data_IF_242382247285
#
_entry.id   IF_242382247285
#
_cell.length_a   1.000
_cell.length_b   1.000
_cell.length_c   1.000
_cell.angle_alpha   90.00
_cell.angle_beta   90.00
_cell.angle_gamma   90.00
#
_symmetry.space_group_name_H-M   'P 1'
#
loop_
_entity.id
_entity.type
_entity.pdbx_description
1 polymer ?
#
# COMPACT_ATOMS: atom_id res chain seq x y z
N UNK A 1 3.53 51.81 25.31
CA UNK A 1 3.23 50.38 25.16
C UNK A 1 3.67 49.55 24.27
N UNK A 2 5.20 49.28 24.54
CA UNK A 2 5.38 48.19 24.92
C UNK A 2 5.08 46.80 23.42
N UNK A 3 6.23 46.63 22.83
CA UNK A 3 6.25 45.66 21.73
C UNK A 3 6.02 44.19 22.18
N UNK A 4 5.13 43.23 21.55
CA UNK A 4 4.72 42.87 21.69
C UNK A 4 5.83 41.53 21.13
N UNK A 5 6.61 40.31 22.18
CA UNK A 5 7.80 39.51 22.09
C UNK A 5 7.03 38.86 21.41
N UNK A 6 8.10 38.16 19.97
CA UNK A 6 7.85 36.60 19.76
C UNK A 6 8.55 35.89 20.37
N UNK A 7 7.57 34.88 20.97
CA UNK A 7 7.98 33.88 21.75
C UNK A 7 7.83 32.50 21.03
N UNK A 8 9.13 32.03 20.85
CA UNK A 8 9.12 30.83 19.91
C UNK A 8 8.09 29.39 19.89
N UNK A 9 7.90 29.10 19.58
CA UNK A 9 7.19 28.55 18.67
C UNK A 9 8.51 27.50 18.64
N UNK A 10 8.70 26.73 19.34
CA UNK A 10 9.90 25.31 19.01
C UNK A 10 8.92 24.29 17.91
N UNK A 11 9.67 24.84 17.15
CA UNK A 11 9.24 23.72 15.99
C UNK A 11 10.56 22.89 16.11
N UNK A 12 9.99 21.70 17.00
CA UNK A 12 10.64 20.64 16.88
C UNK A 12 10.39 19.87 15.54
N UNK A 13 11.85 20.76 14.72
CA UNK A 13 11.94 19.93 13.47
C UNK A 13 12.06 18.57 13.66
N UNK A 14 11.14 17.33 13.92
CA UNK A 14 11.80 16.06 13.84
C UNK A 14 12.84 16.10 12.39
N UNK A 15 13.77 15.94 12.36
CA UNK A 15 14.79 15.40 11.87
C UNK A 15 14.29 14.29 10.60
N UNK A 16 13.46 14.26 10.19
CA UNK A 16 13.44 13.13 9.03
C UNK A 16 14.76 13.28 8.36
N UNK A 17 15.64 12.58 8.95
CA UNK A 17 16.49 12.17 8.32
C UNK A 17 16.12 11.26 7.22
N UNK A 18 15.96 11.93 6.03
CA UNK A 18 15.66 11.07 5.14
C UNK A 18 16.72 9.85 4.62
N UNK A 19 16.51 8.81 4.31
CA UNK A 19 17.26 7.87 4.56
C UNK A 19 17.92 7.84 2.62
N UNK A 20 19.02 8.37 2.57
CA UNK A 20 19.56 8.63 1.46
C UNK A 20 19.07 7.33 0.99
N UNK A 21 18.92 7.58 -0.78
CA UNK A 21 17.87 6.80 -1.92
C UNK A 21 18.18 5.37 -1.91
N UNK A 22 18.11 4.11 -1.29
CA UNK A 22 18.18 2.90 -1.44
C UNK A 22 18.26 2.76 -2.94
N UNK A 23 18.78 2.27 -3.62
CA UNK A 23 18.76 2.05 -5.21
C UNK A 23 17.64 1.16 -5.31
N UNK A 24 16.48 2.10 -6.01
CA UNK A 24 15.11 2.04 -5.75
C UNK A 24 14.58 0.73 -7.02
N UNK A 25 14.48 -0.15 -6.54
CA UNK A 25 13.85 -1.63 -8.06
C UNK A 25 12.87 -1.26 -8.84
N UNK A 26 12.40 -0.05 -9.60
CA UNK A 26 11.51 0.14 -10.45
C UNK A 26 10.98 -1.14 -11.03
N UNK A 27 11.70 -1.87 -11.19
CA UNK A 27 10.34 -3.25 -11.75
C UNK A 27 9.90 -4.04 -10.97
N UNK A 28 10.28 -4.00 -9.82
CA UNK A 28 9.22 -4.82 -8.93
C UNK A 28 8.11 -3.40 -8.08
N UNK A 29 8.37 -2.41 -8.55
CA UNK A 29 6.99 -1.68 -7.87
C UNK A 29 6.56 -1.65 -9.34
N UNK A 30 7.08 -1.24 -10.74
CA UNK A 30 5.81 -1.40 -11.51
C UNK A 30 5.19 -3.10 -11.71
N UNK A 31 5.54 -4.19 -10.89
CA UNK A 31 4.88 -5.40 -10.84
C UNK A 31 3.97 -5.34 -9.99
N UNK A 32 4.63 -4.76 -8.82
CA UNK A 32 3.20 -4.35 -8.04
C UNK A 32 1.99 -3.33 -8.46
N UNK A 33 2.12 -2.15 -9.02
CA UNK A 33 1.52 -1.67 -9.42
C UNK A 33 0.25 -2.33 -10.16
N UNK A 34 0.60 -3.31 -10.75
CA UNK A 34 0.48 -3.91 -12.41
C UNK A 34 -0.23 -4.96 -11.87
N UNK A 35 -0.41 -5.18 -10.58
CA UNK A 35 -1.12 -6.49 -9.76
C UNK A 35 -2.48 -5.29 -8.43
N UNK A 36 -1.75 -4.58 -8.31
CA UNK A 36 -3.19 -3.72 -7.78
C UNK A 36 -4.44 -3.12 -9.34
N UNK A 37 -3.62 -3.04 -10.29
CA UNK A 37 -4.60 -2.66 -11.24
C UNK A 37 -5.35 -3.37 -11.76
N UNK A 38 -4.59 -4.70 -11.54
CA UNK A 38 -5.56 -5.93 -11.91
C UNK A 38 -6.59 -6.50 -10.53
N UNK A 39 -6.55 -6.11 -9.60
CA UNK A 39 -7.17 -6.45 -8.31
C UNK A 39 -8.16 -5.48 -8.71
N UNK A 40 -8.10 -4.12 -8.52
CA UNK A 40 -9.17 -3.37 -8.85
C UNK A 40 -10.25 -4.08 -9.89
N UNK A 41 -9.48 -3.99 -11.52
CA UNK A 41 -10.94 -4.49 -12.38
C UNK A 41 -10.98 -5.65 -12.25
N UNK A 42 -10.75 -6.63 -11.38
CA UNK A 42 -11.54 -7.72 -10.37
C UNK A 42 -12.54 -7.79 -9.55
N UNK A 43 -12.33 -6.38 -8.77
CA UNK A 43 -13.43 -5.82 -8.18
C UNK A 43 -14.51 -4.97 -8.84
N UNK A 44 -14.18 -4.27 -9.69
CA UNK A 44 -15.40 -3.68 -10.29
C UNK A 44 -15.98 -5.00 -11.37
N UNK A 45 -15.57 -5.77 -11.98
CA UNK A 45 -15.98 -7.09 -12.77
C UNK A 45 -16.59 -7.77 -11.86
N UNK A 46 -16.68 -7.97 -10.06
CA UNK A 46 -17.05 -9.02 -9.29
C UNK A 46 -16.63 -9.97 -9.20
N UNK A 47 -15.39 -10.36 -9.38
CA UNK A 47 -14.54 -11.49 -9.38
C UNK A 47 -13.07 -11.61 -8.09
N UNK A 48 -12.96 -10.15 -7.58
CA UNK A 48 -11.88 -9.90 -6.74
C UNK A 48 -11.93 -11.52 -5.53
N UNK A 49 -13.31 -11.71 -5.24
CA UNK A 49 -12.86 -12.89 -3.68
C UNK A 49 -12.85 -13.98 -4.61
N UNK A 50 -12.66 -14.75 -5.88
CA UNK A 50 -13.09 -15.85 -6.32
C UNK A 50 -11.43 -15.98 -6.73
N UNK A 51 -11.09 -17.33 -6.34
CA UNK A 51 -9.75 -18.08 -6.78
C UNK A 51 -10.03 -17.97 -8.50
N UNK A 52 -8.80 -17.69 -8.99
CA UNK A 52 -8.78 -17.68 -10.37
C UNK A 52 -8.76 -19.42 -11.15
N UNK A 53 -8.06 -19.89 -10.26
CA UNK A 53 -8.00 -21.35 -10.67
C UNK A 53 -9.02 -22.22 -10.55
N UNK A 54 -9.12 -22.21 -9.19
CA UNK A 54 -10.43 -23.04 -8.50
C UNK A 54 -11.60 -22.75 -8.38
N UNK A 55 -12.13 -21.67 -8.89
CA UNK A 55 -13.22 -20.78 -8.50
C UNK A 55 -13.56 -20.87 -7.29
N UNK A 56 -12.99 -21.07 -6.38
CA UNK A 56 -13.71 -21.03 -5.11
C UNK A 56 -13.32 -19.41 -4.49
N UNK A 57 -14.11 -19.16 -3.16
CA UNK A 57 -13.63 -17.98 -2.34
C UNK A 57 -12.98 -17.87 -2.13
N UNK A 58 -12.00 -17.09 -2.34
CA UNK A 58 -10.59 -16.59 -1.09
C UNK A 58 -11.10 -16.03 0.04
N UNK A 59 -10.35 -16.26 1.09
CA UNK A 59 -10.96 -15.55 2.84
C UNK A 59 -10.82 -14.10 2.76
N UNK A 60 -11.69 -13.77 3.19
CA UNK A 60 -11.28 -12.58 3.79
C UNK A 60 -9.58 -11.86 4.45
N UNK A 61 -10.09 -13.36 5.38
CA UNK A 61 -7.92 -12.74 6.01
C UNK A 61 -7.31 -13.22 5.21
N UNK A 62 -7.12 -13.38 3.98
CA UNK A 62 -6.12 -13.91 3.10
C UNK A 62 -6.21 -12.18 2.44
N UNK A 63 -7.15 -11.93 2.26
CA UNK A 63 -7.36 -10.45 1.07
C UNK A 63 -6.87 -9.14 2.08
N UNK A 64 -7.22 -9.38 3.45
CA UNK A 64 -6.91 -8.46 4.48
C UNK A 64 -5.66 -8.22 4.66
N UNK A 65 -4.58 -9.43 4.21
CA UNK A 65 -2.89 -9.44 4.63
C UNK A 65 -2.73 -9.09 3.07
N UNK A 66 -3.17 -9.98 2.15
CA UNK A 66 -2.71 -9.90 0.38
C UNK A 66 -3.59 -9.24 -0.41
N UNK A 67 -4.07 -7.87 -0.33
CA UNK A 67 -5.04 -7.77 -1.23
C UNK A 67 -4.97 -7.31 -2.54
N UNK A 68 -3.59 -7.93 -3.12
CA UNK A 68 -3.75 -8.62 -4.62
C UNK A 68 -3.50 -10.02 -4.71
N UNK A 69 -4.46 -10.74 -3.92
CA UNK A 69 -4.20 -11.76 -4.19
C UNK A 69 -5.49 -12.52 -4.75
N UNK A 70 -4.82 -13.39 -6.10
CA UNK A 70 -5.47 -14.13 -6.74
C UNK A 70 -5.93 -15.65 -6.53
N UNK A 71 -5.27 -16.13 -5.61
CA UNK A 71 -4.97 -17.60 -5.55
C UNK A 71 -5.35 -17.90 -3.90
N UNK A 72 -5.98 -18.95 -3.56
CA UNK A 72 -5.57 -19.40 -1.99
C UNK A 72 -4.17 -20.00 -2.22
N UNK A 73 -3.39 -20.02 -0.89
CA UNK A 73 -1.83 -20.57 -0.61
C UNK A 73 -2.35 -21.73 -1.12
N UNK A 74 -1.59 -22.67 -1.65
CA UNK A 74 -1.45 -24.07 -1.43
C UNK A 74 -1.87 -24.78 0.00
N UNK A 75 -3.04 -25.40 0.31
CA UNK A 75 -2.69 -25.92 1.12
C UNK A 75 -2.50 -27.43 1.32
#
# INVERSE_FOLDING_TARGET
MAGASLRGMSESSSETTDPAPADIDLDAIEIDLADVETALARLESGTYWTDEITGQPLSDELLAQHPTARRTPEQ
#
